data_IF_755271524294
#
_entry.id   IF_755271524294
#
_cell.length_a   1.000
_cell.length_b   1.000
_cell.length_c   1.000
_cell.angle_alpha   90.00
_cell.angle_beta   90.00
_cell.angle_gamma   90.00
#
_symmetry.space_group_name_H-M   'P 1'
#
loop_
_entity.id
_entity.type
_entity.pdbx_description
1 polymer ?
#
# COMPACT_ATOMS: atom_id res chain seq x y z
N UNK A 1 0.69 -21.43 -13.88
CA UNK A 1 2.20 -20.41 -13.11
C UNK A 1 1.11 -19.52 -11.83
N UNK A 2 2.40 -20.05 -10.80
CA UNK A 2 1.59 -18.91 -9.89
C UNK A 2 1.80 -17.68 -10.51
N UNK A 3 0.79 -16.40 -10.06
CA UNK A 3 1.01 -15.05 -9.95
C UNK A 3 1.82 -14.70 -9.20
N UNK A 4 2.25 -13.20 -9.09
CA UNK A 4 2.88 -12.26 -8.69
C UNK A 4 2.11 -12.07 -7.28
N UNK A 5 0.62 -12.29 -7.71
CA UNK A 5 -0.35 -11.70 -6.33
C UNK A 5 -0.56 -12.94 -5.41
N UNK A 6 -0.69 -13.98 -5.77
CA UNK A 6 -0.23 -15.30 -4.87
C UNK A 6 1.04 -15.89 -4.02
N UNK A 7 1.66 -15.30 -4.74
CA UNK A 7 3.44 -15.66 -4.29
C UNK A 7 3.35 -14.29 -3.63
N UNK A 8 3.28 -13.34 -3.21
CA UNK A 8 3.43 -12.61 -2.27
C UNK A 8 2.41 -12.54 -1.17
N UNK A 9 1.27 -12.90 -1.41
CA UNK A 9 0.11 -13.06 -0.30
C UNK A 9 0.72 -14.22 0.25
N UNK A 10 0.95 -15.64 0.02
CA UNK A 10 1.86 -16.58 0.91
C UNK A 10 3.41 -15.50 1.14
N UNK A 11 3.57 -15.26 0.84
CA UNK A 11 5.29 -14.79 1.35
C UNK A 11 4.66 -13.14 2.89
N UNK A 12 3.62 -12.69 2.88
CA UNK A 12 2.77 -11.89 3.95
C UNK A 12 2.82 -12.74 4.98
N UNK A 13 1.77 -13.91 4.58
CA UNK A 13 1.18 -14.36 5.83
C UNK A 13 2.22 -15.67 6.42
N UNK A 14 3.26 -16.32 5.48
CA UNK A 14 4.66 -17.12 6.25
C UNK A 14 5.81 -15.80 6.96
N UNK A 15 5.32 -14.68 7.25
CA UNK A 15 6.48 -13.69 7.82
C UNK A 15 5.27 -13.11 8.65
N UNK A 16 4.21 -13.22 8.89
CA UNK A 16 3.28 -12.74 9.79
C UNK A 16 3.43 -11.62 9.90
N UNK A 17 3.56 -10.70 8.27
CA UNK A 17 3.14 -9.41 7.74
C UNK A 17 1.45 -9.07 8.01
N UNK A 18 0.70 -10.01 7.08
CA UNK A 18 -0.38 -10.43 7.25
C UNK A 18 -0.43 -11.38 7.99
N UNK A 19 -2.35 -10.93 9.23
CA UNK A 19 -2.60 -12.17 10.21
C UNK A 19 -4.07 -12.66 10.02
N UNK A 20 -4.88 -13.17 9.87
CA UNK A 20 -6.04 -13.48 10.11
C UNK A 20 -6.72 -13.99 11.44
N UNK A 21 -7.41 -13.50 12.10
CA UNK A 21 -7.85 -14.04 13.16
C UNK A 21 -9.77 -13.69 12.99
N UNK A 22 -10.53 -14.50 12.16
CA UNK A 22 -12.01 -14.47 12.54
C UNK A 22 -12.78 -14.77 13.57
N UNK A 23 -11.83 -15.44 14.62
CA UNK A 23 -12.30 -16.05 16.00
C UNK A 23 -11.93 -14.99 17.15
N UNK A 24 -11.24 -14.09 16.93
CA UNK A 24 -10.12 -13.67 17.80
C UNK A 24 -9.64 -11.83 17.33
N UNK A 25 -10.47 -11.15 17.15
CA UNK A 25 -10.09 -9.78 15.99
C UNK A 25 -9.11 -9.10 16.74
N UNK A 26 -8.70 -8.74 15.71
CA UNK A 26 -7.91 -7.43 16.56
C UNK A 26 -8.73 -6.18 17.19
N UNK A 27 -8.21 -4.95 17.86
CA UNK A 27 -8.70 -3.77 17.80
C UNK A 27 -7.21 -2.43 17.14
N UNK A 28 -8.17 -2.19 16.03
CA UNK A 28 -7.53 -1.48 14.83
C UNK A 28 -6.89 0.41 16.22
N UNK A 29 -6.30 0.96 16.18
CA UNK A 29 -5.84 1.95 16.31
C UNK A 29 -7.10 3.17 16.48
N UNK A 30 -8.26 2.69 15.06
CA UNK A 30 -9.11 3.59 14.91
C UNK A 30 -10.23 2.96 15.96
N UNK A 31 -10.30 2.52 17.00
CA UNK A 31 -10.92 1.79 17.81
C UNK A 31 -11.55 0.31 16.89
N UNK A 32 -12.13 0.39 15.62
CA UNK A 32 -12.48 -0.84 14.73
C UNK A 32 -11.98 -1.97 15.06
N UNK A 33 -12.86 -3.20 15.32
CA UNK A 33 -12.07 -4.22 15.09
C UNK A 33 -12.58 -4.92 13.78
N UNK A 34 -11.35 -5.59 13.52
CA UNK A 34 -10.86 -6.20 12.75
C UNK A 34 -10.42 -8.12 12.82
N UNK A 35 -10.90 -8.82 11.98
CA UNK A 35 -10.39 -9.99 11.62
C UNK A 35 -9.28 -10.39 10.97
N UNK A 36 -8.45 -9.16 10.88
CA UNK A 36 -7.61 -8.99 9.59
C UNK A 36 -6.29 -7.89 10.48
N UNK A 37 -5.17 -8.10 10.13
CA UNK A 37 -4.37 -7.16 10.76
C UNK A 37 -2.88 -7.17 9.52
N UNK A 38 -2.68 -6.27 9.26
CA UNK A 38 -1.25 -6.02 8.44
C UNK A 38 -0.40 -4.71 8.66
N UNK A 39 0.68 -5.16 8.83
CA UNK A 39 1.99 -4.96 8.39
C UNK A 39 3.16 -5.03 7.55
N UNK A 40 2.90 -4.28 6.51
CA UNK A 40 4.03 -4.30 5.37
C UNK A 40 5.24 -4.14 5.91
N UNK A 41 5.39 -3.45 6.56
CA UNK A 41 6.90 -2.97 7.20
C UNK A 41 7.22 -3.43 7.63
N UNK A 42 7.05 -5.17 8.22
CA UNK A 42 7.46 -6.41 9.06
C UNK A 42 8.43 -7.10 7.31
N UNK A 43 7.90 -6.48 6.10
CA UNK A 43 9.29 -7.00 5.03
C UNK A 43 10.22 -6.46 5.07
N UNK A 44 10.77 -5.54 5.71
CA UNK A 44 11.98 -4.92 5.62
C UNK A 44 12.42 -5.97 6.23
N UNK A 45 12.54 -6.41 7.31
CA UNK A 45 13.35 -7.54 7.97
C UNK A 45 13.51 -8.75 7.64
N UNK A 46 13.44 -8.69 6.45
CA UNK A 46 13.57 -9.93 5.74
C UNK A 46 14.26 -9.70 4.40
N UNK A 47 15.39 -9.88 3.96
CA UNK A 47 16.34 -9.58 2.92
C UNK A 47 15.77 -10.14 1.89
N UNK A 48 15.18 -11.40 1.26
CA UNK A 48 14.65 -12.03 0.48
C UNK A 48 13.25 -11.41 -0.26
N UNK A 49 12.08 -10.80 0.94
CA UNK A 49 10.93 -10.44 0.44
C UNK A 49 11.02 -8.76 0.63
N UNK A 50 12.29 -8.29 1.47
CA UNK A 50 12.32 -6.95 0.88
C UNK A 50 12.93 -6.25 -0.75
N UNK A 51 13.91 -7.75 -0.51
CA UNK A 51 14.19 -7.48 -1.94
C UNK A 51 13.52 -8.21 -3.26
N UNK A 52 12.31 -8.85 -3.40
CA UNK A 52 11.43 -9.14 -3.76
C UNK A 52 10.01 -8.17 -3.78
N UNK A 53 9.55 -7.47 -3.22
CA UNK A 53 8.78 -6.06 -3.20
C UNK A 53 9.69 -5.16 -3.87
N UNK A 54 10.68 -5.11 -3.73
CA UNK A 54 11.42 -3.82 -4.44
C UNK A 54 11.71 -4.41 -5.57
N UNK A 55 11.42 -5.42 -5.75
CA UNK A 55 11.88 -5.74 -7.96
C UNK A 55 10.57 -5.69 -8.28
N UNK A 56 9.64 -5.69 -7.31
CA UNK A 56 7.81 -6.31 -8.18
C UNK A 56 7.38 -4.74 -8.47
N UNK A 57 8.07 -3.45 -7.05
CA UNK A 57 7.15 -2.77 -7.50
C UNK A 57 7.86 -1.81 -8.60
N UNK A 58 9.25 -2.06 -9.02
CA UNK A 58 9.83 -1.22 -9.67
C UNK A 58 9.40 -2.16 -11.43
N UNK A 59 8.98 -3.52 -11.18
CA UNK A 59 8.80 -3.66 -12.28
C UNK A 59 7.20 -3.15 -12.48
N UNK A 60 6.18 -3.45 -11.73
CA UNK A 60 5.07 -2.21 -12.14
C UNK A 60 5.41 -1.04 -12.47
N UNK A 61 6.08 0.18 -11.97
CA UNK A 61 6.09 1.41 -12.14
C UNK A 61 6.81 1.41 -13.60
N UNK A 62 7.62 0.65 -14.43
CA UNK A 62 8.27 0.24 -15.74
C UNK A 62 7.54 -0.35 -16.90
N UNK A 63 6.48 -1.11 -16.54
CA UNK A 63 5.42 -1.41 -17.23
C UNK A 63 4.31 -1.04 -17.09
N UNK A 64 3.88 0.06 -16.06
CA UNK A 64 2.57 0.74 -16.06
C UNK A 64 2.65 2.26 -16.19
N UNK A 65 3.74 2.70 -16.13
CA UNK A 65 3.95 4.57 -15.26
C UNK A 65 5.66 4.69 -16.10
N UNK A 66 5.78 3.96 -17.12
CA UNK A 66 7.61 4.19 -18.19
C UNK A 66 7.47 5.42 -18.33
N UNK A 67 6.87 6.49 -17.93
CA UNK A 67 6.69 8.17 -18.39
C UNK A 67 7.47 8.84 -17.04
N UNK A 68 7.55 8.04 -15.96
CA UNK A 68 7.88 8.34 -14.77
C UNK A 68 9.25 8.59 -14.05
N UNK A 69 9.71 10.44 -13.95
CA UNK A 69 10.81 10.76 -13.64
C UNK A 69 11.44 11.15 -12.56
N UNK A 70 10.17 11.01 -10.96
CA UNK A 70 10.44 10.65 -9.64
C UNK A 70 9.92 9.90 -9.04
N UNK A 71 10.28 9.19 -7.77
CA UNK A 71 9.65 8.90 -6.97
C UNK A 71 9.51 9.09 -6.09
N UNK A 72 7.82 9.00 -4.73
CA UNK A 72 7.75 9.88 -3.83
C UNK A 72 7.07 8.93 -3.32
N UNK A 73 7.24 8.18 -1.54
CA UNK A 73 7.33 7.67 -0.92
C UNK A 73 6.06 8.34 -0.15
N UNK A 74 4.96 7.28 0.41
CA UNK A 74 4.13 7.80 1.46
C UNK A 74 4.90 7.66 2.83
N UNK A 75 4.75 8.35 4.05
CA UNK A 75 5.84 8.51 5.13
C UNK A 75 4.23 7.73 6.22
N UNK A 76 4.68 7.00 6.60
CA UNK A 76 5.95 6.36 6.96
C UNK A 76 6.15 5.00 6.26
N UNK A 77 5.26 4.08 6.48
CA UNK A 77 5.15 2.73 5.66
C UNK A 77 5.95 2.52 4.19
N UNK A 78 5.72 3.68 3.62
CA UNK A 78 6.12 3.67 2.17
C UNK A 78 7.66 4.29 1.86
N UNK A 79 8.36 5.10 2.50
CA UNK A 79 9.31 5.66 2.76
C UNK A 79 10.63 4.46 2.13
N UNK A 80 10.61 3.44 2.70
CA UNK A 80 11.97 2.54 2.67
C UNK A 80 11.45 1.92 1.33
N UNK A 81 10.30 1.41 1.29
CA UNK A 81 10.70 0.49 -0.10
C UNK A 81 10.53 1.63 -1.41
N UNK A 82 9.87 3.01 -1.04
CA UNK A 82 9.85 4.16 -2.14
C UNK A 82 11.02 4.59 -2.79
N UNK A 83 12.31 4.25 -1.59
CA UNK A 83 13.87 4.95 -1.93
C UNK A 83 14.65 3.86 -2.44
N UNK A 84 13.86 2.37 -2.00
CA UNK A 84 14.44 1.43 -2.80
C UNK A 84 14.08 0.80 -4.06
N UNK A 85 12.73 1.85 -4.56
CA UNK A 85 12.20 1.35 -5.87
C UNK A 85 12.99 2.52 -6.67
N UNK A 86 13.12 3.90 -6.50
CA UNK A 86 13.74 5.29 -7.01
C UNK A 86 15.39 4.95 -7.16
N UNK A 87 15.89 3.72 -6.26
CA UNK A 87 17.42 3.41 -6.47
C UNK A 87 17.95 2.39 -7.60
N UNK A 88 16.72 1.91 -8.07
CA UNK A 88 16.60 0.96 -8.56
C UNK A 88 16.26 1.12 -9.98
N UNK A 89 15.68 2.31 -10.19
CA UNK A 89 15.09 2.86 -11.33
C UNK A 89 15.91 4.10 -11.83
N UNK A 90 17.18 4.20 -10.96
CA UNK A 90 18.10 5.78 -10.58
C UNK A 90 17.61 7.03 -10.79
N UNK A 91 16.14 6.98 -10.48
CA UNK A 91 15.22 8.19 -9.92
C UNK A 91 15.83 8.79 -9.06
N UNK A 92 15.43 10.01 -9.12
CA UNK A 92 15.28 11.29 -7.42
C UNK A 92 14.07 10.53 -7.00
N UNK A 93 14.41 10.78 -5.47
CA UNK A 93 13.59 10.35 -4.42
C UNK A 93 13.19 11.59 -3.49
N UNK A 94 11.49 11.63 -3.09
CA UNK A 94 11.18 12.51 -2.14
C UNK A 94 9.65 11.43 -1.56
N UNK A 95 9.77 11.53 -0.12
CA UNK A 95 8.44 11.53 0.58
C UNK A 95 7.77 12.27 1.32
N UNK A 96 6.58 12.14 1.72
CA UNK A 96 5.48 12.65 1.67
C UNK A 96 5.06 12.34 3.25
N UNK A 97 4.96 13.41 4.19
CA UNK A 97 4.62 13.18 5.50
C UNK A 97 3.41 13.34 5.30
N UNK A 98 2.73 12.75 6.47
CA UNK A 98 0.94 12.87 7.04
C UNK A 98 0.56 14.19 7.08
N UNK A 99 2.08 14.75 7.96
CA UNK A 99 1.65 16.39 8.68
C UNK A 99 2.63 17.36 9.10
N UNK A 100 2.27 18.17 8.76
CA UNK A 100 3.57 19.32 8.12
C UNK A 100 4.79 19.70 9.64
N UNK A 101 5.51 19.87 9.51
CA UNK A 101 6.62 20.52 10.70
C UNK A 101 5.91 21.06 11.91
N UNK A 102 6.16 21.14 13.06
CA UNK A 102 5.96 22.33 13.85
C UNK A 102 6.12 23.50 13.55
N UNK A 103 7.68 23.71 13.01
CA UNK A 103 8.38 24.52 12.79
C UNK A 103 9.23 24.78 11.53
N UNK A 104 8.61 25.70 10.65
CA UNK A 104 9.29 26.16 9.31
C UNK A 104 8.25 25.97 8.32
N UNK A 105 8.48 25.89 7.10
CA UNK A 105 7.84 26.56 6.09
C UNK A 105 6.77 24.63 6.08
N UNK A 106 5.35 25.26 5.44
CA UNK A 106 4.16 23.66 5.78
C UNK A 106 4.89 23.04 4.86
N UNK A 107 5.17 22.40 4.20
CA UNK A 107 5.78 21.62 3.48
C UNK A 107 6.04 20.12 4.03
N UNK A 108 5.07 19.77 3.09
CA UNK A 108 4.94 17.85 3.12
C UNK A 108 5.64 17.36 2.72
N UNK A 109 6.49 17.61 2.01
CA UNK A 109 7.75 17.03 1.05
C UNK A 109 9.21 17.04 1.38
N UNK A 110 9.90 16.09 1.79
CA UNK A 110 10.95 15.97 2.12
C UNK A 110 11.93 15.38 0.84
N UNK A 111 12.55 16.11 0.84
CA UNK A 111 13.57 15.76 -0.70
C UNK A 111 13.27 16.70 -1.66
N UNK A 112 13.77 16.93 -2.63
CA UNK A 112 14.08 17.44 -3.91
C UNK A 112 12.86 17.44 -5.32
N UNK A 113 11.82 17.49 -5.63
CA UNK A 113 11.32 17.26 -6.69
C UNK A 113 10.87 18.58 -7.71
N UNK A 114 11.36 18.77 -8.99
CA UNK A 114 10.88 20.00 -9.60
C UNK A 114 9.14 20.17 -10.16
N UNK A 115 8.57 21.13 -9.98
CA UNK A 115 7.76 21.54 -10.87
C UNK A 115 7.99 20.94 -12.18
N UNK A 116 7.07 20.21 -12.67
CA UNK A 116 6.65 19.97 -13.93
C UNK A 116 6.92 18.65 -13.89
N UNK A 117 7.78 17.84 -13.14
CA UNK A 117 7.82 16.23 -13.00
C UNK A 117 6.96 15.23 -12.70
N UNK A 118 7.33 14.46 -13.65
CA UNK A 118 6.30 13.08 -13.67
C UNK A 118 6.85 12.55 -12.73
N UNK A 119 5.85 11.77 -11.70
CA UNK A 119 5.80 11.34 -10.31
C UNK A 119 5.42 10.24 -10.19
N UNK A 120 5.71 9.00 -10.06
CA UNK A 120 5.34 7.49 -9.25
C UNK A 120 4.70 8.05 -8.01
N UNK A 121 3.94 7.58 -7.26
CA UNK A 121 3.98 7.38 -5.92
C UNK A 121 3.62 5.67 -5.31
N UNK A 122 4.63 5.65 -4.17
CA UNK A 122 4.65 4.45 -3.95
C UNK A 122 4.11 4.39 -2.54
N UNK A 123 3.00 3.31 -2.47
CA UNK A 123 2.66 3.20 -0.72
C UNK A 123 2.70 2.13 -0.32
N UNK A 124 2.68 1.15 0.75
CA UNK A 124 2.93 -0.11 1.49
C UNK A 124 1.13 -0.61 1.84
N UNK A 125 0.01 0.53 2.03
CA UNK A 125 -1.09 -0.32 2.06
C UNK A 125 -2.06 0.59 1.85
N UNK A 126 -3.28 0.46 1.19
CA UNK A 126 -4.14 1.30 0.87
C UNK A 126 -5.42 0.33 1.47
N UNK A 127 -5.88 1.10 2.87
CA UNK A 127 -7.12 1.28 3.03
C UNK A 127 -8.18 1.93 2.70
N UNK A 128 -8.87 2.87 3.14
CA UNK A 128 -9.58 3.40 2.76
C UNK A 128 -9.15 5.02 1.30
N UNK A 129 -7.90 4.92 1.48
CA UNK A 129 -6.78 5.71 0.23
C UNK A 129 -6.81 7.60 0.68
N UNK A 130 -7.27 7.81 1.95
CA UNK A 130 -7.16 8.66 2.76
C UNK A 130 -6.34 9.68 2.89
N UNK A 131 -5.22 8.86 3.61
CA UNK A 131 -3.36 9.45 3.63
C UNK A 131 -2.82 9.05 2.30
N UNK A 132 -3.22 8.17 1.19
CA UNK A 132 -2.33 8.60 0.30
C UNK A 132 -2.86 9.58 -1.06
N UNK A 133 -3.74 9.79 -1.14
CA UNK A 133 -4.72 10.81 -1.70
C UNK A 133 -4.31 12.17 -1.39
N UNK A 134 -3.82 12.32 0.08
CA UNK A 134 -3.38 13.51 0.76
C UNK A 134 -1.86 13.68 0.16
N UNK A 135 -1.53 12.63 0.08
CA UNK A 135 0.13 12.52 -0.58
C UNK A 135 0.04 12.96 -1.82
N UNK A 136 -1.13 12.71 -2.75
CA UNK A 136 -1.16 12.70 -4.14
C UNK A 136 -1.42 14.46 -4.40
N UNK A 137 -2.32 14.92 -3.92
CA UNK A 137 -2.37 16.17 -3.32
C UNK A 137 -1.30 17.16 -2.94
N UNK A 138 -0.83 17.10 -2.14
CA UNK A 138 0.86 17.54 -1.65
C UNK A 138 1.70 17.84 -2.55
N UNK A 139 1.30 16.59 -4.13
CA UNK A 139 2.94 16.71 -4.45
C UNK A 139 2.24 17.48 -5.73
N UNK A 140 0.90 17.67 -6.31
CA UNK A 140 0.34 18.39 -7.19
C UNK A 140 0.30 19.66 -6.67
N UNK A 141 0.01 20.33 -4.91
CA UNK A 141 0.25 21.87 -4.47
C UNK A 141 1.79 22.09 -5.44
N UNK A 142 2.70 21.06 -5.10
CA UNK A 142 4.21 21.06 -5.27
C UNK A 142 4.50 21.71 -6.64
N UNK A 143 3.24 21.20 -8.26
CA UNK A 143 3.34 21.67 -8.86
C UNK A 143 3.68 20.08 -10.14
N UNK A 144 3.94 18.90 -9.01
CA UNK A 144 4.36 17.88 -9.61
C UNK A 144 3.30 17.28 -10.96
N UNK A 145 3.43 16.85 -12.22
CA UNK A 145 2.31 15.89 -12.26
C UNK A 145 2.83 14.01 -11.66
N UNK A 146 1.40 14.09 -11.03
CA UNK A 146 1.40 12.49 -10.28
C UNK A 146 0.51 11.62 -11.56
N UNK A 147 1.56 10.81 -11.88
CA UNK A 147 1.05 9.83 -13.20
C UNK A 147 0.41 8.70 -12.45
N UNK A 148 0.66 7.94 -11.51
CA UNK A 148 -0.14 6.94 -10.83
C UNK A 148 0.16 6.79 -9.47
N UNK A 149 0.07 5.70 -9.04
CA UNK A 149 0.55 5.11 -7.82
C UNK A 149 0.65 3.52 -7.56
N UNK A 150 1.91 2.88 -7.38
CA UNK A 150 1.62 1.60 -6.90
C UNK A 150 2.09 1.60 -5.14
N UNK A 151 1.11 0.19 -5.41
CA UNK A 151 1.54 -0.31 -3.91
C UNK A 151 1.73 -1.40 -3.13
N UNK A 152 2.06 -2.08 -1.93
CA UNK A 152 2.40 -3.54 -2.06
C UNK A 152 1.04 -4.12 -1.77
N UNK A 153 -0.12 -3.36 -1.12
CA UNK A 153 -1.44 -4.38 -0.75
C UNK A 153 -2.09 -3.19 -0.86
N UNK A 154 -3.44 -4.08 -0.94
CA UNK A 154 -4.96 -3.17 -1.11
C UNK A 154 -5.99 -4.07 -0.70
N UNK A 155 -6.75 -3.61 0.92
CA UNK A 155 -8.10 -4.07 0.79
C UNK A 155 -9.17 -4.52 0.08
N UNK A 156 -9.00 -3.31 -1.09
CA UNK A 156 -10.16 -3.19 -2.07
C UNK A 156 -11.37 -2.74 -1.56
N UNK A 157 -11.24 -1.90 -0.74
CA UNK A 157 -12.93 -1.63 -0.18
C UNK A 157 -13.07 -0.14 -1.54
N UNK A 158 -14.53 -0.65 -1.85
CA UNK A 158 -15.01 0.44 -2.77
C UNK A 158 -15.25 1.80 -2.39
N UNK A 159 -14.72 2.54 -1.04
CA UNK A 159 -14.62 3.60 -0.88
C UNK A 159 -13.15 4.29 -1.31
N UNK A 160 -12.24 3.41 -1.45
CA UNK A 160 -11.13 3.69 -1.88
C UNK A 160 -11.00 3.75 -3.65
N UNK A 161 -11.61 2.52 -4.53
CA UNK A 161 -11.64 2.84 -5.48
C UNK A 161 -12.52 4.40 -5.92
N UNK A 162 -13.51 4.46 -5.63
CA UNK A 162 -14.60 5.52 -5.96
C UNK A 162 -13.34 7.06 -5.99
N UNK A 163 -12.44 6.66 -4.61
CA UNK A 163 -11.77 7.79 -4.19
C UNK A 163 -10.42 7.78 -5.19
N UNK A 164 -10.04 6.94 -5.53
CA UNK A 164 -8.76 6.73 -6.59
C UNK A 164 -9.50 7.16 -7.79
N UNK A 165 -10.22 7.19 -8.18
CA UNK A 165 -11.19 7.38 -9.15
C UNK A 165 -11.05 8.55 -9.32
N UNK A 166 -12.31 9.24 -8.31
CA UNK A 166 -12.35 10.63 -8.12
C UNK A 166 -11.00 11.58 -8.67
N UNK A 167 -10.10 11.60 -8.09
CA UNK A 167 -8.88 12.16 -7.81
C UNK A 167 -8.20 11.45 -9.25
N UNK A 168 -8.21 10.92 -10.06
CA UNK A 168 -7.98 10.41 -11.63
C UNK A 168 -6.46 9.83 -11.32
N UNK A 169 -6.42 8.86 -9.81
CA UNK A 169 -4.66 8.14 -10.14
C UNK A 169 -5.39 6.72 -9.88
N UNK A 170 -4.42 6.81 -11.12
CA UNK A 170 -4.36 4.95 -11.36
C UNK A 170 -3.64 4.19 -10.37
N UNK A 171 -3.92 3.20 -9.45
CA UNK A 171 -3.79 2.60 -8.27
C UNK A 171 -3.09 0.98 -8.99
N UNK A 172 -1.98 0.71 -9.42
CA UNK A 172 -1.86 -0.34 -9.22
C UNK A 172 -1.10 -1.33 -7.95
N UNK A 173 -1.17 -2.19 -7.46
CA UNK A 173 -0.84 -2.91 -6.26
C UNK A 173 0.00 -4.51 -6.74
N UNK A 174 0.65 -5.07 -5.68
CA UNK A 174 1.58 -6.40 -5.87
C UNK A 174 0.60 -7.11 -5.45
N UNK A 175 -0.22 -6.89 -4.25
CA UNK A 175 -1.45 -8.06 -3.94
C UNK A 175 -2.69 -7.65 -3.55
N UNK A 176 -3.72 -8.21 -3.08
CA UNK A 176 -4.68 -7.69 -2.37
C UNK A 176 -5.58 -8.43 -1.78
N UNK A 177 -6.95 -8.03 -0.73
CA UNK A 177 -7.47 -8.82 0.18
C UNK A 177 -7.98 -10.09 -0.66
N UNK A 178 -8.55 -10.70 -1.26
CA UNK A 178 -8.59 -11.75 -2.45
C UNK A 178 -7.81 -12.64 -2.22
N UNK A 179 -6.51 -12.47 -2.91
CA UNK A 179 -5.51 -12.70 -2.93
C UNK A 179 -4.95 -13.68 -1.82
N UNK A 180 -5.01 -12.87 -0.43
CA UNK A 180 -4.18 -13.26 0.53
C UNK A 180 -5.45 -14.42 1.11
N UNK A 181 -6.85 -14.10 1.03
CA UNK A 181 -7.75 -14.90 1.78
C UNK A 181 -7.78 -16.31 1.25
N UNK A 182 -7.82 -16.44 -0.46
CA UNK A 182 -7.63 -17.51 -1.05
C UNK A 182 -6.07 -18.18 -0.99
N UNK A 183 -5.02 -17.56 -0.82
CA UNK A 183 -3.66 -18.22 0.07
C UNK A 183 -3.81 -18.66 1.05
N UNK A 184 -4.59 -18.04 2.15
CA UNK A 184 -4.87 -18.42 3.52
C UNK A 184 -5.93 -19.58 3.69
N UNK A 185 -7.21 -19.72 2.68
CA UNK A 185 -7.52 -20.90 2.35
C UNK A 185 -6.96 -22.10 2.16
N UNK A 186 -5.89 -21.87 1.10
CA UNK A 186 -5.19 -23.04 0.14
C UNK A 186 -4.22 -23.83 1.27
N UNK A 187 -3.52 -22.71 2.04
CA UNK A 187 -2.66 -23.37 2.96
C UNK A 187 -2.88 -23.78 4.46
N UNK A 188 -4.54 -23.66 4.77
CA UNK A 188 -5.06 -24.37 5.80
C UNK A 188 -4.68 -23.17 6.86
N UNK A 189 -4.66 -22.00 6.46
CA UNK A 189 -4.21 -21.11 7.49
C UNK A 189 -5.39 -20.39 8.17
N UNK A 190 -6.99 -20.72 7.59
CA UNK A 190 -8.04 -20.54 7.91
C UNK A 190 -8.67 -21.48 7.61
N UNK A 191 -10.09 -21.76 7.66
CA UNK A 191 -10.70 -22.37 7.20
C UNK A 191 -12.32 -22.18 6.62
N UNK A 192 -13.00 -22.89 5.73
CA UNK A 192 -13.56 -22.39 5.04
C UNK A 192 -14.72 -21.85 5.44
N UNK A 193 -15.44 -22.41 7.20
CA UNK A 193 -16.31 -21.96 8.14
C UNK A 193 -15.60 -20.32 8.16
N UNK A 194 -14.91 -19.66 7.89
CA UNK A 194 -13.76 -18.49 8.00
C UNK A 194 -14.49 -17.28 7.69
N UNK A 195 -14.67 -18.19 6.40
CA UNK A 195 -15.05 -16.87 5.05
C UNK A 195 -16.34 -16.24 5.38
N UNK A 196 -17.06 -16.45 6.20
CA UNK A 196 -18.69 -15.72 5.91
C UNK A 196 -17.98 -14.48 6.90
N UNK A 197 -17.62 -14.95 8.06
CA UNK A 197 -17.05 -13.55 8.96
C UNK A 197 -16.63 -12.48 8.00
N UNK A 198 -14.94 -13.69 7.83
CA UNK A 198 -13.92 -12.32 6.71
C UNK A 198 -15.01 -11.41 6.05
N UNK A 199 -15.81 -12.04 5.25
CA UNK A 199 -16.88 -11.87 4.07
C UNK A 199 -17.70 -10.82 4.53
N UNK A 200 -18.13 -10.37 5.85
CA UNK A 200 -19.18 -9.70 6.63
C UNK A 200 -18.63 -8.41 7.24
N UNK A 201 -16.83 -8.97 8.07
CA UNK A 201 -16.59 -7.78 8.17
C UNK A 201 -15.96 -6.72 6.72
N UNK A 202 -15.50 -7.22 5.72
CA UNK A 202 -15.10 -6.34 4.64
C UNK A 202 -16.39 -5.45 3.90
N UNK A 203 -17.39 -5.76 4.00
CA UNK A 203 -18.72 -4.98 3.81
C UNK A 203 -19.11 -4.09 4.54
N UNK A 204 -18.60 -4.01 5.85
CA UNK A 204 -18.80 -2.86 6.59
C UNK A 204 -17.72 -2.79 7.97
N UNK A 205 -16.26 -2.55 7.52
CA UNK A 205 -15.62 -2.45 8.83
C UNK A 205 -15.75 -1.73 9.85
N UNK A 206 -16.50 -0.51 9.52
CA UNK A 206 -16.79 0.50 10.46
C UNK A 206 -17.62 0.02 11.69
N UNK A 207 -18.71 -1.00 11.24
CA UNK A 207 -19.55 -1.25 11.75
C UNK A 207 -19.83 -3.13 12.11
N UNK A 208 -18.66 -3.55 11.93
CA UNK A 208 -18.57 -4.72 11.93
C UNK A 208 -18.67 -5.40 13.72
N UNK A 209 -19.19 -5.75 14.34
CA UNK A 209 -19.49 -6.24 15.51
C UNK A 209 -18.89 -8.00 15.72
N UNK A 210 -17.76 -8.28 16.45
CA UNK A 210 -17.68 -9.44 16.20
C UNK A 210 -18.08 -10.67 17.72
#
# INVERSE_FOLDING_TARGET
MENVESIFAAKLLKVKAIKLQPNDPFTWASGWKSPFYCDNRKTLSFPDLRSFVKVELTRLVMEQFPEAEGVAGVATGAIAQGALVADALALPFAYVRSKPKDHGLENLIEGELKPGMKVIVVEDLISTGGSSLKAVEALRKAGCEVVGMVASYTYGFPVAEEAFKAAGVKLVTLTNYEAVVAEALKTGYIKESDIETLNQWRKDPANWDA
#
